data_IF_728794213973
#
_entry.id   IF_728794213973
#
_cell.length_a   1.000
_cell.length_b   1.000
_cell.length_c   1.000
_cell.angle_alpha   90.00
_cell.angle_beta   90.00
_cell.angle_gamma   90.00
#
_symmetry.space_group_name_H-M   'P 1'
#
loop_
_entity.id
_entity.type
_entity.pdbx_description
1 polymer ?
#
# COMPACT_ATOMS: atom_id res chain seq x y z
N UNK A 1 -18.55 -6.63 26.57
CA UNK A 1 -17.27 -6.37 25.18
C UNK A 1 -16.18 -5.38 25.28
N UNK A 2 -15.53 -4.27 24.41
CA UNK A 2 -15.15 -4.00 24.73
C UNK A 2 -14.63 -3.19 22.91
N UNK A 3 -14.89 -1.66 23.18
CA UNK A 3 -14.72 -1.17 21.70
C UNK A 3 -13.65 -1.95 20.72
N UNK A 4 -12.38 -2.27 21.40
CA UNK A 4 -11.47 -3.17 20.75
C UNK A 4 -11.94 -4.01 19.79
N UNK A 5 -12.55 -5.08 20.77
CA UNK A 5 -12.99 -6.44 20.58
C UNK A 5 -14.17 -5.89 19.40
N UNK A 6 -14.90 -5.48 19.43
CA UNK A 6 -15.62 -4.81 17.83
C UNK A 6 -14.98 -4.46 16.92
N UNK A 7 -14.05 -3.44 16.94
CA UNK A 7 -13.25 -3.07 16.02
C UNK A 7 -12.16 -4.09 15.40
N UNK A 8 -12.06 -5.19 16.27
CA UNK A 8 -10.72 -6.41 15.47
C UNK A 8 -11.98 -7.36 14.92
N UNK A 9 -13.43 -8.11 15.30
CA UNK A 9 -13.96 -8.42 14.70
C UNK A 9 -14.40 -7.71 13.46
N UNK A 10 -14.82 -6.39 13.54
CA UNK A 10 -15.26 -5.78 12.19
C UNK A 10 -13.86 -5.89 11.08
N UNK A 11 -13.24 -5.70 11.50
CA UNK A 11 -11.73 -5.72 10.65
C UNK A 11 -11.58 -6.84 9.93
N UNK A 12 -11.69 -7.78 10.81
CA UNK A 12 -11.43 -9.41 10.34
C UNK A 12 -12.52 -9.33 9.37
N UNK A 13 -13.95 -10.04 9.65
CA UNK A 13 -14.77 -9.58 8.41
C UNK A 13 -14.91 -9.05 7.38
N UNK A 14 -14.06 -7.99 7.31
CA UNK A 14 -14.01 -6.96 5.67
C UNK A 14 -12.56 -7.81 5.08
N UNK A 15 -11.51 -8.07 6.41
CA UNK A 15 -10.58 -8.55 5.13
C UNK A 15 -10.80 -9.78 4.68
N UNK A 16 -11.78 -10.94 5.42
CA UNK A 16 -12.25 -12.15 5.37
C UNK A 16 -13.18 -12.10 3.75
N UNK A 17 -14.39 -11.23 3.76
CA UNK A 17 -15.18 -10.61 2.88
C UNK A 17 -13.91 -10.44 1.23
N UNK A 18 -13.28 -9.46 1.80
CA UNK A 18 -12.25 -8.84 0.39
C UNK A 18 -11.55 -10.12 -0.26
N UNK A 19 -11.05 -11.21 0.65
CA UNK A 19 -10.56 -12.51 0.43
C UNK A 19 -11.24 -13.48 -0.65
N UNK A 20 -12.36 -13.77 -0.46
CA UNK A 20 -13.74 -14.64 -0.64
C UNK A 20 -14.00 -13.62 -2.27
N UNK A 21 -13.95 -12.18 -2.23
CA UNK A 21 -14.49 -11.81 -3.50
C UNK A 21 -13.43 -11.57 -4.09
N UNK A 22 -12.15 -11.43 -3.95
CA UNK A 22 -10.91 -11.23 -4.56
C UNK A 22 -10.74 -13.13 -5.44
N UNK A 23 -11.01 -13.81 -4.53
CA UNK A 23 -11.00 -15.08 -4.97
C UNK A 23 -11.56 -15.73 -6.16
N UNK A 24 -13.04 -15.15 -6.26
CA UNK A 24 -13.79 -15.00 -7.26
C UNK A 24 -13.61 -14.60 -8.24
N UNK A 25 -13.11 -13.13 -8.39
CA UNK A 25 -12.90 -11.95 -9.16
C UNK A 25 -11.42 -12.74 -10.12
N UNK A 26 -10.82 -13.03 -9.32
CA UNK A 26 -9.39 -14.08 -10.10
C UNK A 26 -10.21 -15.23 -10.27
N UNK A 27 -11.02 -16.15 -10.12
CA UNK A 27 -11.57 -17.48 -10.79
C UNK A 27 -12.12 -16.64 -12.07
N UNK A 28 -13.05 -15.74 -12.23
CA UNK A 28 -13.73 -14.96 -13.52
C UNK A 28 -13.03 -15.26 -14.45
N UNK A 29 -11.70 -14.41 -13.89
CA UNK A 29 -10.75 -14.08 -15.24
C UNK A 29 -9.78 -15.20 -15.15
N UNK A 30 -9.89 -16.07 -15.05
CA UNK A 30 -8.87 -17.56 -15.01
C UNK A 30 -7.65 -17.28 -14.40
N UNK A 31 -7.61 -17.29 -13.53
CA UNK A 31 -6.49 -16.80 -12.28
C UNK A 31 -7.08 -18.07 -11.10
N UNK A 32 -6.28 -18.78 -10.88
CA UNK A 32 -6.45 -19.56 -8.98
C UNK A 32 -6.38 -18.43 -7.88
N UNK A 33 -6.49 -19.36 -6.71
CA UNK A 33 -6.41 -18.31 -5.76
C UNK A 33 -5.49 -18.30 -5.00
N UNK A 34 -4.11 -18.29 -5.82
CA UNK A 34 -2.87 -17.51 -5.74
C UNK A 34 -2.67 -16.21 -6.43
N UNK A 35 -3.55 -16.29 -7.71
CA UNK A 35 -3.75 -15.51 -8.46
C UNK A 35 -2.27 -15.44 -9.47
N UNK A 36 -1.96 -16.81 -9.77
CA UNK A 36 -1.96 -17.28 -11.26
C UNK A 36 -2.53 -17.55 -12.07
N UNK A 37 -1.97 -17.09 -13.10
CA UNK A 37 -3.03 -16.92 -14.40
C UNK A 37 -2.60 -18.59 -14.91
N UNK A 38 -4.41 -19.29 -15.06
CA UNK A 38 -4.16 -20.81 -16.34
C UNK A 38 -3.65 -20.41 -17.62
N UNK A 39 -3.11 -21.49 -18.19
CA UNK A 39 -2.40 -21.46 -19.66
C UNK A 39 -3.65 -21.12 -20.30
N UNK A 40 -4.89 -20.99 -20.65
CA UNK A 40 -5.71 -20.42 -21.38
C UNK A 40 -5.66 -18.82 -21.54
N UNK A 41 -5.01 -17.83 -20.00
CA UNK A 41 -4.94 -16.29 -20.09
C UNK A 41 -3.28 -16.28 -20.62
N UNK A 42 -2.56 -17.50 -20.27
CA UNK A 42 -1.08 -17.10 -20.73
C UNK A 42 -1.06 -17.31 -22.34
N UNK A 43 -2.19 -18.06 -22.86
CA UNK A 43 -2.29 -17.81 -24.25
C UNK A 43 -2.77 -16.51 -24.24
N UNK A 44 -3.65 -15.39 -24.41
CA UNK A 44 -4.37 -14.65 -25.10
C UNK A 44 -3.21 -13.14 -24.75
N UNK A 45 -2.64 -13.34 -24.16
CA UNK A 45 -1.06 -12.17 -23.44
C UNK A 45 -0.52 -12.14 -24.98
N UNK A 46 -0.45 -12.99 -25.82
CA UNK A 46 0.56 -12.67 -26.74
C UNK A 46 -0.11 -12.48 -27.79
N UNK A 47 -1.55 -12.01 -27.86
CA UNK A 47 -2.39 -11.40 -28.63
C UNK A 47 -2.52 -9.94 -28.02
N UNK A 48 -2.19 -9.36 -27.43
CA UNK A 48 -2.53 -8.24 -26.81
C UNK A 48 -2.14 -7.03 -27.63
N UNK A 49 -2.91 -5.95 -27.54
CA UNK A 49 -2.89 -4.64 -28.12
C UNK A 49 -1.56 -3.99 -27.66
N UNK A 50 -1.20 -3.06 -28.03
CA UNK A 50 0.23 -2.65 -27.78
C UNK A 50 -0.07 -1.40 -27.28
N UNK A 51 0.19 -0.86 -25.64
CA UNK A 51 -0.43 0.56 -25.24
C UNK A 51 0.74 1.45 -24.61
N UNK A 52 1.51 1.11 -25.55
CA UNK A 52 2.61 1.74 -25.51
C UNK A 52 2.90 3.40 -25.56
N UNK A 53 2.91 4.33 -24.96
CA UNK A 53 3.13 5.76 -25.81
C UNK A 53 3.99 5.79 -26.89
N UNK A 54 2.90 6.27 -27.89
CA UNK A 54 3.39 6.88 -29.12
C UNK A 54 5.06 7.86 -29.17
N UNK A 55 5.31 7.61 -30.01
CA UNK A 55 7.06 7.36 -30.04
C UNK A 55 7.35 8.77 -30.16
N UNK A 56 6.26 9.56 -31.52
CA UNK A 56 6.00 11.11 -31.24
C UNK A 56 6.17 11.44 -29.97
N UNK A 57 4.79 11.41 -29.00
CA UNK A 57 4.50 12.15 -28.05
C UNK A 57 6.01 11.77 -27.21
N UNK A 58 6.49 10.76 -27.11
CA UNK A 58 7.69 10.60 -26.27
C UNK A 58 8.91 11.27 -26.76
N UNK A 59 9.08 11.48 -27.97
CA UNK A 59 10.38 12.48 -29.04
C UNK A 59 9.80 13.84 -27.74
N UNK A 60 8.63 14.52 -28.82
CA UNK A 60 8.02 15.63 -28.11
C UNK A 60 8.59 15.82 -26.82
N UNK A 61 8.22 15.18 -25.73
CA UNK A 61 8.88 15.20 -24.11
C UNK A 61 9.84 15.06 -23.73
N UNK A 62 11.04 14.30 -24.62
CA UNK A 62 12.10 14.39 -24.89
C UNK A 62 12.93 15.57 -25.18
N UNK A 63 12.73 16.37 -26.28
CA UNK A 63 12.56 17.39 -26.96
C UNK A 63 12.60 18.39 -25.82
N UNK A 64 11.49 18.48 -25.26
CA UNK A 64 11.49 19.60 -24.12
C UNK A 64 11.86 19.51 -22.39
N UNK A 65 12.27 18.01 -22.48
CA UNK A 65 13.63 17.89 -21.58
C UNK A 65 15.08 18.26 -21.64
N UNK A 66 14.92 17.95 -23.16
CA UNK A 66 16.74 18.47 -23.22
C UNK A 66 16.67 20.15 -23.73
N UNK A 67 15.81 20.80 -23.80
CA UNK A 67 15.57 22.19 -23.91
C UNK A 67 15.90 22.62 -22.39
N UNK A 68 14.85 22.08 -21.51
CA UNK A 68 15.44 22.57 -20.17
C UNK A 68 16.51 22.67 -19.47
N UNK A 69 17.45 21.14 -19.81
CA UNK A 69 18.42 20.58 -19.55
C UNK A 69 19.45 21.71 -20.01
N UNK A 70 19.30 22.47 -21.48
CA UNK A 70 20.03 23.02 -21.83
C UNK A 70 20.37 24.69 -21.38
N UNK A 71 19.11 24.48 -20.82
CA UNK A 71 19.06 25.99 -20.40
C UNK A 71 19.60 26.16 -18.68
N UNK A 72 19.78 24.97 -18.09
CA UNK A 72 20.38 24.47 -16.57
C UNK A 72 20.86 24.51 -16.90
N UNK A 73 21.84 24.70 -17.90
CA UNK A 73 23.50 24.43 -18.01
C UNK A 73 24.12 23.16 -18.47
N UNK A 74 23.66 22.17 -18.70
CA UNK A 74 23.82 20.60 -18.92
C UNK A 74 24.97 20.66 -20.39
N UNK A 75 25.77 19.96 -20.34
CA UNK A 75 26.81 20.07 -21.77
C UNK A 75 25.97 18.78 -22.38
N UNK A 76 26.35 19.15 -24.19
CA UNK A 76 26.01 18.55 -25.22
C UNK A 76 25.80 17.33 -24.99
N UNK A 77 26.64 16.32 -24.19
CA UNK A 77 27.20 14.82 -24.31
C UNK A 77 26.46 14.14 -23.55
N UNK A 78 25.99 15.37 -21.92
CA UNK A 78 24.80 14.74 -20.98
C UNK A 78 23.39 14.44 -21.41
N UNK A 79 23.07 15.45 -22.65
CA UNK A 79 21.57 15.38 -23.48
C UNK A 79 21.63 14.17 -23.74
N UNK A 80 23.26 14.57 -24.91
CA UNK A 80 22.89 13.06 -25.70
C UNK A 80 22.84 11.84 -24.91
N UNK A 81 23.37 11.78 -23.73
CA UNK A 81 23.69 10.25 -22.99
C UNK A 81 21.91 10.06 -22.70
N UNK A 82 21.23 11.56 -21.96
CA UNK A 82 19.84 10.85 -21.52
C UNK A 82 19.23 10.44 -22.96
N UNK A 83 18.95 11.54 -24.33
CA UNK A 83 18.31 10.98 -25.40
C UNK A 83 18.57 9.04 -25.79
N UNK A 84 19.87 9.12 -25.80
CA UNK A 84 20.39 7.60 -26.07
C UNK A 84 19.62 6.27 -24.59
N UNK A 85 19.27 7.18 -23.82
CA UNK A 85 18.53 6.28 -22.29
C UNK A 85 17.53 6.11 -22.68
N UNK A 86 17.15 7.03 -23.39
CA UNK A 86 15.46 6.83 -23.68
C UNK A 86 14.94 6.39 -24.52
N UNK A 87 15.42 6.35 -25.93
CA UNK A 87 15.27 5.31 -27.08
C UNK A 87 15.64 4.24 -26.81
N UNK A 88 16.25 3.87 -26.03
CA UNK A 88 16.60 2.33 -25.41
C UNK A 88 15.10 1.45 -24.47
N UNK A 89 13.96 2.42 -23.75
CA UNK A 89 13.47 2.76 -22.91
C UNK A 89 11.83 2.14 -23.55
N UNK A 90 10.92 1.29 -23.03
CA UNK A 90 9.59 1.27 -23.26
C UNK A 90 9.08 2.80 -22.03
N UNK A 91 7.71 3.25 -22.81
CA UNK A 91 7.53 4.43 -22.05
C UNK A 91 5.93 3.65 -22.15
N UNK A 92 5.02 3.75 -21.39
CA UNK A 92 3.70 3.32 -20.86
C UNK A 92 2.99 4.68 -21.24
N UNK A 93 1.53 4.45 -21.64
CA UNK A 93 0.93 5.47 -21.58
C UNK A 93 0.09 5.83 -20.55
N UNK A 94 0.47 6.79 -19.76
CA UNK A 94 -0.34 6.89 -18.91
C UNK A 94 -1.74 7.16 -18.76
N UNK A 95 -2.44 7.21 -19.48
CA UNK A 95 -4.16 7.19 -19.65
C UNK A 95 -4.37 6.04 -19.38
N UNK A 96 -3.24 4.86 -19.96
CA UNK A 96 -3.92 3.65 -19.61
C UNK A 96 -2.63 2.78 -18.26
N UNK A 97 -2.52 3.70 -17.83
CA UNK A 97 -1.70 3.43 -16.48
C UNK A 97 -2.42 3.02 -14.78
N UNK A 98 -2.22 2.17 -14.18
CA UNK A 98 -2.11 2.35 -12.52
C UNK A 98 -1.48 2.14 -11.96
N UNK A 99 -1.20 3.19 -11.23
CA UNK A 99 0.45 3.53 -10.69
C UNK A 99 -0.36 2.79 -9.25
N UNK A 100 0.48 1.51 -8.65
CA UNK A 100 0.85 0.99 -7.50
C UNK A 100 1.84 0.88 -6.80
N UNK A 101 1.20 1.30 -5.41
CA UNK A 101 2.29 1.49 -4.34
C UNK A 101 2.52 0.91 -3.30
N UNK A 102 3.35 -0.48 -2.59
CA UNK A 102 3.23 -1.23 -1.60
C UNK A 102 4.01 -0.91 -0.83
N UNK A 103 3.57 -0.75 0.91
CA UNK A 103 3.90 -0.49 1.83
C UNK A 103 3.99 -1.16 3.00
N UNK A 104 4.78 -1.98 3.94
CA UNK A 104 4.48 -2.30 5.29
C UNK A 104 4.60 -0.80 6.22
N UNK A 105 3.42 -1.25 7.22
CA UNK A 105 3.22 0.32 7.98
C UNK A 105 2.96 -0.79 9.60
N UNK A 106 4.32 -0.08 10.13
CA UNK A 106 3.61 -0.79 11.59
C UNK A 106 3.73 0.34 12.70
N UNK A 107 2.35 -0.04 13.22
CA UNK A 107 1.91 0.63 14.33
C UNK A 107 1.99 0.33 15.57
N UNK A 108 1.84 1.30 16.41
CA UNK A 108 2.04 1.06 18.47
C UNK A 108 0.28 0.61 18.29
N UNK A 109 0.72 -1.27 19.17
CA UNK A 109 -0.98 -0.70 19.81
C UNK A 109 -1.38 -0.11 21.22
N UNK A 110 -2.60 0.52 20.48
CA UNK A 110 -3.37 1.38 21.55
C UNK A 110 -3.27 0.63 23.11
N UNK A 111 -2.94 1.41 24.07
CA UNK A 111 -2.99 0.83 25.42
C UNK A 111 -4.44 0.56 26.09
N UNK A 112 -4.72 -0.58 26.88
CA UNK A 112 -6.07 -1.36 26.90
C UNK A 112 -6.14 -0.55 28.54
N UNK A 113 -5.17 0.84 29.14
CA UNK A 113 -5.65 1.51 30.18
C UNK A 113 -4.93 3.10 30.09
N UNK A 114 -5.48 3.48 30.40
CA UNK A 114 -4.81 5.61 30.25
C UNK A 114 -4.71 5.35 31.49
N UNK A 115 -3.42 5.62 32.26
CA UNK A 115 -3.65 6.26 33.40
C UNK A 115 -3.77 7.52 33.73
N UNK A 116 -4.92 7.78 33.94
CA UNK A 116 -5.25 9.01 34.61
C UNK A 116 -3.74 9.52 35.25
N UNK A 117 -3.26 10.72 34.24
CA UNK A 117 -1.96 11.33 35.40
C UNK A 117 -2.73 12.12 36.56
N UNK A 118 -2.14 11.84 37.45
CA UNK A 118 -3.41 11.86 39.29
C UNK A 118 -3.02 13.34 39.19
N UNK A 119 -4.20 13.89 39.34
CA UNK A 119 -4.20 15.25 39.88
C UNK A 119 -3.07 15.78 40.73
N UNK A 120 -2.60 16.94 41.01
CA UNK A 120 -1.51 17.60 42.09
C UNK A 120 -1.92 17.46 43.40
N UNK A 121 -1.76 17.21 44.13
CA UNK A 121 -2.25 17.36 45.78
C UNK A 121 -2.38 18.69 45.82
N UNK A 122 -4.18 18.63 46.54
CA UNK A 122 -4.70 20.32 47.23
C UNK A 122 -5.53 19.75 47.90
N UNK A 123 -6.44 19.09 47.78
CA UNK A 123 -7.72 18.58 48.54
C UNK A 123 -8.13 17.26 49.36
N UNK A 124 -7.61 17.18 50.35
CA UNK A 124 -8.00 15.85 51.47
C UNK A 124 -8.40 16.34 52.44
N UNK A 125 -9.20 15.07 53.72
CA UNK A 125 -8.64 13.64 53.54
C UNK A 125 -10.24 12.98 53.41
N UNK A 126 -10.29 11.54 53.35
CA UNK A 126 -9.90 10.25 54.09
C UNK A 126 -10.40 9.01 53.90
N UNK A 127 -10.23 7.71 53.27
CA UNK A 127 -9.62 6.90 54.77
C UNK A 127 -8.48 5.98 53.87
N UNK A 128 -7.47 5.59 55.03
CA UNK A 128 -6.61 4.43 53.83
C UNK A 128 -6.93 3.62 55.44
N UNK A 129 -6.65 2.32 55.52
CA UNK A 129 -5.62 1.56 55.15
C UNK A 129 -5.42 0.13 54.49
N UNK A 130 -4.53 -0.50 54.25
CA UNK A 130 -3.03 -0.34 54.22
C UNK A 130 -2.45 -1.26 53.10
N UNK A 131 -1.43 -1.40 52.83
CA UNK A 131 -0.55 -1.31 51.61
C UNK A 131 0.19 -2.87 51.35
N UNK A 132 0.24 -3.64 50.55
CA UNK A 132 1.65 -3.91 50.53
C UNK A 132 2.03 -3.83 48.85
N UNK A 133 3.24 -2.86 48.81
CA UNK A 133 3.89 -3.25 47.40
C UNK A 133 5.33 -4.01 47.47
N UNK A 134 5.50 -5.14 46.83
CA UNK A 134 6.91 -5.84 47.02
C UNK A 134 7.18 -5.13 45.93
N UNK A 135 8.51 -3.80 45.88
CA UNK A 135 9.29 -3.55 45.55
C UNK A 135 9.75 -4.18 44.21
N UNK A 136 8.59 -4.84 43.49
CA UNK A 136 9.26 -5.56 41.87
C UNK A 136 8.82 -4.54 40.75
N UNK A 137 7.97 -3.50 41.37
CA UNK A 137 6.91 -2.57 39.88
C UNK A 137 7.62 -1.85 39.80
N UNK A 138 8.90 -1.28 40.20
CA UNK A 138 9.56 -0.29 39.78
C UNK A 138 10.71 0.23 38.87
N UNK A 139 10.85 -1.15 38.27
CA UNK A 139 12.01 -1.65 37.50
C UNK A 139 11.88 -2.46 36.04
N UNK A 140 10.46 -2.03 36.18
CA UNK A 140 9.57 -2.69 34.38
C UNK A 140 10.15 -1.94 33.70
N UNK A 141 11.32 -1.71 32.43
CA UNK A 141 11.74 -1.12 31.53
C UNK A 141 10.91 -0.62 30.79
N UNK A 142 11.43 0.52 29.83
CA UNK A 142 11.06 0.74 28.18
C UNK A 142 10.64 -0.02 27.81
N UNK A 143 9.42 -0.65 28.03
CA UNK A 143 9.03 -1.80 27.23
C UNK A 143 8.33 -1.57 26.04
N UNK A 144 8.87 -1.73 24.85
CA UNK A 144 8.59 -1.45 23.08
C UNK A 144 7.28 -1.48 23.45
N UNK A 145 6.47 -1.02 23.28
CA UNK A 145 5.24 -1.30 22.65
C UNK A 145 4.91 -2.41 21.68
N UNK A 146 4.09 -3.20 21.60
CA UNK A 146 3.94 -3.89 20.61
C UNK A 146 2.93 -3.49 19.84
N UNK A 147 3.64 -3.87 18.35
CA UNK A 147 2.77 -3.11 17.36
C UNK A 147 2.33 -3.99 16.16
N UNK A 148 1.53 -3.56 15.46
CA UNK A 148 0.87 -4.17 14.34
C UNK A 148 1.39 -3.93 13.27
N UNK A 149 1.57 -4.92 12.15
CA UNK A 149 2.70 -4.19 10.82
C UNK A 149 1.51 -5.32 10.18
N UNK A 150 1.01 -3.77 9.34
CA UNK A 150 -0.16 -4.27 8.40
C UNK A 150 0.53 -3.98 6.71
N UNK A 151 0.70 -4.63 5.57
CA UNK A 151 0.96 -4.58 4.26
C UNK A 151 -0.07 -3.61 3.85
N UNK A 152 0.08 -2.65 3.31
CA UNK A 152 -0.67 -1.15 2.53
C UNK A 152 -0.93 -1.21 1.34
N UNK A 153 -1.76 -1.31 0.24
CA UNK A 153 -1.35 -0.87 -1.17
C UNK A 153 -2.32 0.32 -1.52
N UNK A 154 -1.73 1.13 -1.97
CA UNK A 154 -2.17 2.52 -2.61
C UNK A 154 -2.42 2.65 -4.15
N UNK A 155 -3.49 2.46 -4.52
CA UNK A 155 -4.11 2.11 -5.99
C UNK A 155 -4.28 3.81 -6.73
N UNK A 156 -3.60 4.32 -7.55
CA UNK A 156 -4.27 5.73 -8.07
C UNK A 156 -4.09 5.23 -9.71
N UNK A 157 -5.16 5.78 -10.19
CA UNK A 157 -5.52 5.88 -11.29
C UNK A 157 -6.40 7.54 -12.08
N UNK A 158 -5.19 8.26 -12.84
CA UNK A 158 -6.01 9.79 -13.10
C UNK A 158 -6.52 10.00 -11.39
N UNK A 159 -7.40 11.10 -10.92
CA UNK A 159 -7.66 11.12 -10.04
C UNK A 159 -8.31 10.69 -9.20
N UNK A 160 -8.77 8.77 -9.03
CA UNK A 160 -8.79 8.21 -8.39
C UNK A 160 -7.95 7.74 -7.82
N UNK A 161 -8.36 7.28 -6.04
CA UNK A 161 -7.44 6.92 -5.02
C UNK A 161 -7.77 6.06 -4.44
N UNK A 162 -7.90 5.04 -3.75
CA UNK A 162 -8.15 3.63 -3.45
C UNK A 162 -6.93 2.94 -2.86
N UNK A 163 -7.04 2.69 -1.52
CA UNK A 163 -5.90 2.22 -0.43
C UNK A 163 -7.09 1.09 -0.03
N UNK A 164 -5.85 -0.45 0.06
CA UNK A 164 -6.32 -1.37 0.94
C UNK A 164 -5.17 -2.10 2.00
N UNK A 165 -5.65 -2.73 2.67
CA UNK A 165 -4.83 -2.98 3.44
C UNK A 165 -4.98 -4.67 3.95
N UNK A 166 -3.95 -5.31 4.17
CA UNK A 166 -4.05 -6.53 4.71
C UNK A 166 -3.16 -7.28 5.30
N UNK A 167 -3.02 -8.47 6.06
CA UNK A 167 -2.00 -8.89 7.10
C UNK A 167 -0.70 -9.39 6.51
N UNK A 168 -0.89 -9.77 5.11
CA UNK A 168 0.51 -10.10 4.85
C UNK A 168 0.59 -9.82 2.99
N UNK A 169 1.59 -9.46 2.95
CA UNK A 169 2.55 -9.15 1.00
C UNK A 169 1.38 -9.86 0.14
N UNK A 170 1.41 -11.24 0.29
CA UNK A 170 0.82 -12.30 -0.71
C UNK A 170 -1.10 -12.05 -0.93
N UNK A 171 -1.84 -11.39 0.87
CA UNK A 171 -3.34 -11.27 0.18
C UNK A 171 -3.39 -9.60 -0.56
N UNK A 172 -2.59 -8.71 0.10
CA UNK A 172 -2.46 -7.49 -0.44
C UNK A 172 -2.15 -7.35 -2.31
N UNK A 173 -1.32 -8.25 -2.46
CA UNK A 173 -0.90 -8.72 -4.50
C UNK A 173 -2.73 -9.25 -4.45
N UNK A 174 -2.83 -10.17 -4.26
CA UNK A 174 -4.25 -10.95 -4.40
C UNK A 174 -4.99 -10.38 -4.63
N UNK A 175 -5.42 -8.98 -3.84
CA UNK A 175 -6.68 -8.09 -3.75
C UNK A 175 -6.46 -7.19 -4.90
N UNK A 176 -4.98 -6.95 -4.80
CA UNK A 176 -4.65 -5.39 -6.01
C UNK A 176 -5.03 -6.26 -7.36
N UNK A 177 -4.57 -7.57 -7.96
CA UNK A 177 -4.96 -8.24 -9.08
C UNK A 177 -5.92 -8.09 -9.12
N UNK A 178 -6.70 -8.62 -8.14
CA UNK A 178 -8.72 -8.90 -8.14
C UNK A 178 -9.01 -7.20 -8.54
N UNK A 179 -8.87 -6.63 -7.82
CA UNK A 179 -9.34 -4.62 -7.81
C UNK A 179 -8.78 -4.37 -9.39
N UNK A 180 -7.69 -4.86 -10.08
CA UNK A 180 -7.44 -4.08 -11.61
C UNK A 180 -7.78 -4.91 -12.19
N UNK A 181 -8.16 -6.36 -12.39
CA UNK A 181 -8.98 -7.02 -13.12
C UNK A 181 -10.69 -6.62 -13.27
N UNK A 182 -11.42 -6.77 -12.00
CA UNK A 182 -12.65 -6.02 -11.69
C UNK A 182 -12.84 -5.00 -12.19
N UNK A 183 -11.84 -4.16 -12.21
CA UNK A 183 -12.69 -2.57 -12.80
C UNK A 183 -11.46 -2.21 -14.10
N UNK A 184 -11.66 -3.38 -14.68
CA UNK A 184 -10.68 -3.39 -16.26
C UNK A 184 -9.17 -2.23 -16.20
N UNK A 185 -8.96 -2.20 -15.52
CA UNK A 185 -7.49 -1.31 -14.93
C UNK A 185 -6.30 -1.90 -15.45
N UNK A 186 -6.27 -3.10 -15.74
CA UNK A 186 -5.06 -3.53 -16.66
C UNK A 186 -5.26 -3.45 -18.07
N UNK A 187 -5.09 -2.20 -18.49
CA UNK A 187 -5.36 -2.18 -20.16
C UNK A 187 -6.33 -3.08 -21.05
N UNK A 188 -7.98 -2.48 -20.37
CA UNK A 188 -8.60 -3.35 -21.45
C UNK A 188 -8.66 -2.61 -22.82
#
# INVERSE_FOLDING_TARGET
MTLQANAQREETGVVDFLEHHSHRVLAEHGFNGDGQPTEAVLGEVTAGTDRRQKAEVVEEQLAAVADEMAQRGFSPEQIDSVRQRAAGAVHEDPAHCTTVSVDDVDVKKQKAHRERAAAKPGDSPAIVPEPTPTDAARKAGKSSRPRVANTVARIEQGSKRFTLSAGSLGQVLRCVLAFLLHNELLGG
#
